data_IF_763867477964
#
_entry.id   IF_763867477964
#
_cell.length_a   1.000
_cell.length_b   1.000
_cell.length_c   1.000
_cell.angle_alpha   90.00
_cell.angle_beta   90.00
_cell.angle_gamma   90.00
#
_symmetry.space_group_name_H-M   'P 1'
#
loop_
_entity.id
_entity.type
_entity.pdbx_description
1 polymer ?
#
# COMPACT_ATOMS: atom_id res chain seq x y z
N UNK A 1 -13.44 -31.12 30.33
CA UNK A 1 -12.83 -31.21 30.84
C UNK A 1 -11.19 -30.79 30.13
N UNK A 2 -10.90 -29.77 30.22
CA UNK A 2 -11.10 -28.27 31.89
C UNK A 2 -11.19 -27.14 30.52
N UNK A 3 -12.56 -26.10 31.47
CA UNK A 3 -12.87 -24.74 31.36
C UNK A 3 -12.11 -24.46 32.41
N UNK A 4 -12.10 -23.01 31.91
CA UNK A 4 -11.70 -22.01 33.33
C UNK A 4 -10.41 -21.35 33.07
N UNK A 5 -10.37 -20.07 33.10
CA UNK A 5 -9.18 -19.16 32.99
C UNK A 5 -8.48 -18.81 31.95
N UNK A 6 -8.37 -17.66 31.20
CA UNK A 6 -9.20 -16.12 30.83
C UNK A 6 -8.86 -15.49 32.41
N UNK A 7 -7.25 -15.70 32.53
CA UNK A 7 -7.04 -14.40 33.44
C UNK A 7 -5.78 -13.98 33.20
N UNK A 8 -4.86 -14.48 31.76
CA UNK A 8 -3.49 -14.22 31.92
C UNK A 8 -2.92 -12.58 31.08
N UNK A 9 -3.74 -12.20 29.97
CA UNK A 9 -3.54 -11.69 29.45
C UNK A 9 -2.70 -9.66 29.39
N UNK A 10 -2.93 -9.39 30.70
CA UNK A 10 -2.68 -7.71 30.74
C UNK A 10 -1.14 -7.78 31.17
N UNK A 11 0.06 -8.59 31.34
CA UNK A 11 0.98 -8.14 31.54
C UNK A 11 2.16 -8.77 30.63
N UNK A 12 1.91 -7.88 29.52
CA UNK A 12 3.29 -8.26 28.35
C UNK A 12 3.75 -6.35 27.88
N UNK A 13 3.45 -5.64 28.60
CA UNK A 13 3.74 -4.52 27.86
C UNK A 13 5.19 -3.88 28.18
N UNK A 14 5.72 -4.55 29.58
CA UNK A 14 7.25 -4.17 30.05
C UNK A 14 8.61 -5.16 29.55
N UNK A 15 8.06 -6.30 28.37
CA UNK A 15 9.02 -6.89 27.99
C UNK A 15 9.82 -6.94 26.69
N UNK A 16 9.51 -5.90 25.96
CA UNK A 16 10.19 -5.95 24.37
C UNK A 16 11.66 -5.52 24.65
N UNK A 17 12.29 -5.17 25.92
CA UNK A 17 13.64 -4.77 25.88
C UNK A 17 14.69 -6.34 26.25
N UNK A 18 13.53 -7.46 27.19
CA UNK A 18 14.49 -8.70 27.33
C UNK A 18 14.62 -10.03 26.02
N UNK A 19 13.50 -9.47 25.39
CA UNK A 19 13.61 -10.05 23.83
C UNK A 19 14.23 -10.02 22.85
N UNK A 20 14.65 -8.15 22.59
CA UNK A 20 15.59 -7.46 21.81
C UNK A 20 17.10 -7.85 23.09
N UNK A 21 17.32 -8.10 23.68
CA UNK A 21 18.50 -8.64 24.71
C UNK A 21 18.72 -10.10 24.06
N UNK A 22 17.69 -11.47 24.57
CA UNK A 22 17.88 -12.42 24.24
C UNK A 22 18.76 -12.57 22.76
N UNK A 23 17.37 -11.69 21.84
CA UNK A 23 17.85 -12.18 19.96
C UNK A 23 19.29 -11.32 20.08
N UNK A 24 19.86 -10.35 20.22
CA UNK A 24 21.12 -9.72 20.51
C UNK A 24 22.06 -11.01 21.32
N UNK A 25 21.94 -11.49 22.21
CA UNK A 25 22.81 -12.43 22.70
C UNK A 25 22.75 -13.63 22.03
N UNK A 26 21.86 -13.97 21.26
CA UNK A 26 21.55 -15.12 20.21
C UNK A 26 22.43 -14.90 19.12
N UNK A 27 22.21 -13.98 18.42
CA UNK A 27 22.91 -13.47 17.01
C UNK A 27 24.70 -13.30 17.29
N UNK A 28 24.90 -12.89 18.28
CA UNK A 28 26.02 -12.82 19.20
C UNK A 28 27.18 -14.18 19.41
N UNK A 29 26.12 -15.13 19.84
CA UNK A 29 26.22 -16.48 20.00
C UNK A 29 26.82 -17.01 18.89
N UNK A 30 25.45 -17.02 18.06
CA UNK A 30 25.62 -17.55 16.52
C UNK A 30 27.10 -17.49 15.57
N UNK A 31 27.44 -16.13 16.27
CA UNK A 31 28.75 -15.30 15.20
C UNK A 31 29.91 -16.19 15.65
N UNK A 32 29.98 -16.33 16.79
CA UNK A 32 31.11 -16.87 17.98
C UNK A 32 30.82 -18.59 17.51
N UNK A 33 29.92 -18.88 17.26
CA UNK A 33 30.13 -20.42 16.97
C UNK A 33 30.12 -20.99 15.23
N UNK A 34 30.36 -20.00 14.36
CA UNK A 34 29.94 -19.87 13.05
C UNK A 34 31.33 -20.53 12.38
N UNK A 35 31.55 -21.49 12.37
CA UNK A 35 32.57 -22.46 11.47
C UNK A 35 32.82 -22.00 9.95
N UNK A 36 31.85 -21.89 9.21
CA UNK A 36 31.65 -21.53 7.93
C UNK A 36 31.80 -20.01 7.61
N UNK A 37 32.77 -19.64 6.38
CA UNK A 37 32.76 -17.83 6.06
C UNK A 37 31.31 -17.26 5.97
N UNK A 38 30.53 -18.50 5.22
CA UNK A 38 29.19 -18.01 4.10
C UNK A 38 28.64 -17.76 5.99
N UNK A 39 28.13 -18.35 6.63
CA UNK A 39 27.24 -18.34 8.09
C UNK A 39 27.96 -17.20 8.68
N UNK A 40 29.08 -17.11 9.09
CA UNK A 40 29.86 -16.01 9.51
C UNK A 40 29.25 -14.15 8.96
N UNK A 41 29.28 -14.22 7.60
CA UNK A 41 28.88 -13.39 7.07
C UNK A 41 27.14 -13.33 6.61
N UNK A 42 26.53 -14.24 7.07
CA UNK A 42 24.99 -14.25 7.00
C UNK A 42 24.56 -13.75 8.49
N UNK A 43 24.98 -13.98 9.76
CA UNK A 43 25.03 -13.65 10.56
C UNK A 43 25.39 -12.45 10.98
N UNK A 44 26.59 -11.68 10.18
CA UNK A 44 26.86 -10.34 10.28
C UNK A 44 26.08 -9.40 9.87
N UNK A 45 25.53 -10.27 8.42
CA UNK A 45 24.01 -9.46 7.57
C UNK A 45 23.04 -9.28 8.25
N UNK A 46 22.39 -10.21 8.98
CA UNK A 46 21.38 -10.57 10.09
C UNK A 46 21.66 -8.70 10.84
N UNK A 47 23.26 -9.16 11.79
CA UNK A 47 22.88 -8.40 12.67
C UNK A 47 23.04 -6.59 12.26
N UNK A 48 23.66 -6.41 11.33
CA UNK A 48 23.56 -4.95 11.09
C UNK A 48 22.22 -4.71 10.40
N UNK A 49 21.56 -5.41 9.82
CA UNK A 49 20.14 -5.30 9.60
C UNK A 49 19.43 -4.85 10.87
N UNK A 50 19.60 -5.77 11.97
CA UNK A 50 18.74 -5.99 13.09
C UNK A 50 19.28 -4.58 13.70
N UNK A 51 20.21 -3.94 13.72
CA UNK A 51 21.07 -2.95 13.95
C UNK A 51 20.51 -1.99 13.29
N UNK A 52 20.12 -1.81 12.44
CA UNK A 52 19.72 -0.57 10.99
C UNK A 52 17.86 -0.35 11.77
N UNK A 53 17.59 -1.29 11.78
CA UNK A 53 16.12 -1.72 12.00
C UNK A 53 16.08 -0.73 13.60
N UNK A 54 16.47 -1.04 14.27
CA UNK A 54 16.35 -0.09 16.08
C UNK A 54 16.95 1.09 15.52
N UNK A 55 17.54 1.34 14.84
CA UNK A 55 18.58 2.92 14.79
C UNK A 55 16.81 3.75 14.11
N UNK A 56 16.27 3.08 12.58
CA UNK A 56 15.32 3.60 12.34
C UNK A 56 13.85 3.57 13.49
N UNK A 57 13.53 3.10 14.30
CA UNK A 57 12.64 3.14 15.29
C UNK A 57 13.66 4.09 16.13
N UNK A 58 14.40 4.08 16.85
CA UNK A 58 14.86 5.14 17.44
C UNK A 58 14.34 6.94 16.87
N UNK A 59 14.88 6.73 15.68
CA UNK A 59 15.16 8.11 14.58
C UNK A 59 13.26 8.09 14.98
N UNK A 60 12.06 7.06 14.37
CA UNK A 60 10.88 7.67 14.19
C UNK A 60 10.11 7.75 15.44
N UNK A 61 10.54 6.90 16.40
CA UNK A 61 9.98 7.66 17.85
C UNK A 61 10.20 8.93 17.97
N UNK A 62 11.32 9.00 18.00
CA UNK A 62 11.44 11.08 18.19
C UNK A 62 11.08 12.02 17.18
N UNK A 63 10.73 11.70 15.90
CA UNK A 63 9.97 12.26 15.30
C UNK A 63 8.78 11.90 15.40
N UNK A 64 7.97 11.53 15.65
CA UNK A 64 6.80 11.21 16.62
C UNK A 64 6.24 11.89 17.45
N UNK A 65 7.49 11.54 18.59
CA UNK A 65 6.95 12.88 19.64
C UNK A 65 7.42 13.82 19.82
N UNK A 66 7.89 14.72 18.75
CA UNK A 66 7.77 16.12 18.30
C UNK A 66 6.47 15.81 17.58
N UNK A 67 6.04 15.24 16.48
CA UNK A 67 4.62 15.30 16.16
C UNK A 67 3.92 15.52 17.06
N UNK A 68 3.42 14.81 17.87
CA UNK A 68 2.60 15.07 19.23
C UNK A 68 2.00 16.59 19.76
N UNK A 69 3.50 17.44 19.54
CA UNK A 69 3.18 18.52 19.95
C UNK A 69 2.31 19.44 18.70
N UNK A 70 2.33 19.28 17.26
CA UNK A 70 1.77 19.38 16.22
C UNK A 70 0.34 18.66 16.32
N UNK A 71 -0.03 17.55 16.70
CA UNK A 71 -1.34 17.03 15.91
C UNK A 71 -1.93 16.34 17.01
N UNK A 72 -3.38 16.66 16.81
CA UNK A 72 -4.05 15.67 17.45
C UNK A 72 -4.10 14.38 17.47
N UNK A 73 -4.73 13.49 18.39
CA UNK A 73 -4.43 12.06 18.31
C UNK A 73 -4.88 11.66 17.18
N UNK A 74 -5.97 11.26 16.53
CA UNK A 74 -6.17 10.78 15.65
C UNK A 74 -5.09 11.29 14.05
N UNK A 75 -4.82 12.27 14.33
CA UNK A 75 -4.04 12.78 13.08
C UNK A 75 -2.59 12.37 13.04
N UNK A 76 -2.16 12.32 14.94
CA UNK A 76 -1.02 11.23 14.43
C UNK A 76 -0.82 9.93 14.28
N UNK A 77 -2.06 9.03 14.86
CA UNK A 77 -2.09 7.84 14.42
C UNK A 77 -2.49 7.70 13.23
N UNK A 78 -3.20 8.43 12.20
CA UNK A 78 -3.48 8.09 10.91
C UNK A 78 -1.82 8.61 10.17
N UNK A 79 -1.29 9.74 10.75
CA UNK A 79 0.12 10.08 10.22
C UNK A 79 1.07 8.95 10.51
N UNK A 80 1.03 7.75 11.54
CA UNK A 80 1.71 7.04 11.07
C UNK A 80 1.18 5.87 10.91
N UNK A 81 0.07 5.87 10.74
CA UNK A 81 -0.24 4.39 9.72
C UNK A 81 0.16 4.73 8.06
N UNK A 82 -0.29 6.16 7.90
CA UNK A 82 0.29 6.31 6.29
C UNK A 82 1.46 6.53 6.12
N UNK A 83 2.23 7.14 6.71
CA UNK A 83 3.46 7.57 6.34
C UNK A 83 4.66 6.11 6.96
N UNK A 84 4.36 5.81 8.07
CA UNK A 84 5.21 4.54 9.00
C UNK A 84 4.56 3.40 8.85
N UNK A 85 3.30 3.07 8.16
CA UNK A 85 2.74 1.81 7.97
C UNK A 85 2.75 1.17 9.54
N UNK A 86 2.39 1.79 10.79
CA UNK A 86 2.27 1.37 12.05
C UNK A 86 0.94 1.68 12.27
N UNK A 87 -0.19 0.32 12.22
CA UNK A 87 -1.06 -0.03 12.98
C UNK A 87 -1.49 0.67 13.93
N UNK A 88 -2.64 1.20 14.34
CA UNK A 88 -3.30 1.76 15.28
C UNK A 88 -4.58 1.46 15.33
N UNK A 89 -4.72 -0.10 16.19
CA UNK A 89 -6.20 -0.68 16.47
C UNK A 89 -7.13 0.19 17.74
N UNK A 90 -6.12 1.01 18.43
CA UNK A 90 -7.24 1.59 19.53
C UNK A 90 -7.46 2.83 18.56
N UNK A 91 -7.01 3.31 17.63
CA UNK A 91 -7.69 4.77 16.44
C UNK A 91 -9.07 4.64 16.72
N UNK A 92 -9.95 5.68 17.09
CA UNK A 92 -11.42 5.75 17.21
C UNK A 92 -12.30 5.30 15.04
N UNK A 93 -11.43 5.60 14.45
CA UNK A 93 -11.41 5.45 13.26
C UNK A 93 -11.48 4.00 12.95
N UNK A 94 -10.46 2.86 13.42
CA UNK A 94 -10.26 2.03 13.06
C UNK A 94 -11.14 0.55 12.72
N UNK A 95 -12.24 0.56 12.84
CA UNK A 95 -13.06 -0.21 12.66
C UNK A 95 -13.88 0.22 11.40
N UNK A 96 -14.14 1.79 11.22
CA UNK A 96 -14.51 2.07 10.15
C UNK A 96 -13.45 1.78 8.70
N UNK A 97 -12.79 2.04 8.88
CA UNK A 97 -11.45 1.83 7.56
C UNK A 97 -11.38 -0.24 7.40
N UNK A 98 -11.90 -0.68 8.51
CA UNK A 98 -12.07 -2.39 8.49
C UNK A 98 -13.56 -2.97 7.90
N UNK A 99 -13.66 -1.81 8.22
CA UNK A 99 -15.89 -2.52 7.97
C UNK A 99 -15.89 -1.97 5.87
N UNK A 100 -15.13 -0.64 5.81
CA UNK A 100 -14.98 -0.38 5.04
C UNK A 100 -14.62 -0.87 3.67
N UNK A 101 -13.55 -1.82 4.26
CA UNK A 101 -12.69 -2.29 3.43
C UNK A 101 -11.29 -1.32 3.07
N UNK A 102 -10.92 -0.68 3.77
CA UNK A 102 -9.98 0.27 3.60
C UNK A 102 -8.47 0.46 4.53
N UNK A 103 -8.68 -0.74 5.09
CA UNK A 103 -7.51 -0.94 5.90
C UNK A 103 -6.03 -0.88 5.55
N UNK A 104 -6.11 -1.15 3.96
CA UNK A 104 -4.64 -0.99 3.25
C UNK A 104 -4.32 0.35 3.20
N UNK A 105 -5.17 1.41 3.25
CA UNK A 105 -4.85 2.60 3.18
C UNK A 105 -3.90 2.88 4.60
N UNK A 106 -4.35 2.19 5.50
CA UNK A 106 -3.55 2.65 7.25
C UNK A 106 -2.84 1.84 7.16
N UNK A 107 -1.94 0.98 6.11
CA UNK A 107 -1.15 0.47 6.46
C UNK A 107 -0.21 0.57 5.22
N UNK A 108 1.57 0.94 5.41
CA UNK A 108 2.46 1.09 4.10
C UNK A 108 1.93 0.15 2.88
N UNK A 109 1.67 1.18 1.88
CA UNK A 109 1.35 0.13 0.43
C UNK A 109 2.10 0.69 -0.64
N UNK A 110 2.05 -0.15 -1.54
CA UNK A 110 3.31 0.13 -2.82
C UNK A 110 1.89 1.53 -3.66
N UNK A 111 0.68 1.87 -2.81
CA UNK A 111 0.38 3.04 -3.76
C UNK A 111 1.14 4.51 -2.61
N UNK A 112 1.48 4.18 -1.93
CA UNK A 112 2.56 5.63 -1.00
C UNK A 112 3.68 5.33 -1.71
N UNK A 113 4.56 4.26 -1.83
CA UNK A 113 5.21 4.23 -2.87
C UNK A 113 5.22 4.56 -3.99
N UNK A 114 4.37 4.68 -5.16
CA UNK A 114 4.12 5.54 -6.07
C UNK A 114 3.72 7.05 -5.67
N UNK A 115 3.10 7.44 -4.57
CA UNK A 115 2.89 8.71 -4.78
C UNK A 115 4.28 9.39 -4.23
N UNK A 116 5.26 8.69 -3.80
CA UNK A 116 6.52 9.09 -2.76
C UNK A 116 7.37 9.07 -3.93
N UNK A 117 7.53 8.24 -4.83
CA UNK A 117 8.11 8.74 -6.42
C UNK A 117 7.75 9.58 -7.16
N UNK A 118 6.09 9.65 -6.98
CA UNK A 118 5.46 10.85 -8.16
C UNK A 118 6.00 12.55 -7.50
N UNK A 119 5.69 12.65 -6.41
CA UNK A 119 6.48 13.68 -5.50
C UNK A 119 7.88 13.96 -5.85
N UNK A 120 8.40 13.06 -5.69
CA UNK A 120 10.24 13.04 -6.12
C UNK A 120 10.53 13.21 -7.07
N UNK A 121 9.68 12.90 -8.51
CA UNK A 121 9.59 13.09 -9.73
C UNK A 121 9.65 14.58 -9.86
N UNK A 122 8.54 15.26 -9.89
CA UNK A 122 7.82 16.63 -9.56
C UNK A 122 8.90 17.51 -9.13
N UNK A 123 9.43 17.37 -7.75
CA UNK A 123 10.66 18.10 -7.44
C UNK A 123 11.96 18.21 -8.24
N UNK A 124 12.37 16.71 -8.48
CA UNK A 124 13.25 16.70 -9.52
C UNK A 124 13.92 16.81 -11.13
N UNK A 125 12.44 17.64 -11.52
CA UNK A 125 12.14 17.70 -12.74
C UNK A 125 13.18 18.80 -13.97
N UNK A 126 13.54 19.29 -12.67
CA UNK A 126 14.85 20.18 -13.40
C UNK A 126 16.43 19.75 -13.80
N UNK A 127 16.28 18.21 -12.94
CA UNK A 127 17.53 17.36 -13.50
C UNK A 127 17.64 17.04 -14.87
N UNK A 128 18.73 16.39 -15.41
CA UNK A 128 18.75 15.74 -16.73
C UNK A 128 17.79 14.23 -16.28
N UNK A 129 17.13 13.58 -17.14
CA UNK A 129 16.38 11.96 -17.00
C UNK A 129 17.42 10.93 -16.35
N UNK A 130 18.86 11.04 -16.43
CA UNK A 130 18.85 10.05 -15.76
C UNK A 130 19.25 10.80 -14.24
N UNK A 131 19.53 12.04 -13.94
CA UNK A 131 20.07 12.25 -12.80
C UNK A 131 18.05 12.01 -11.95
N UNK A 132 17.07 12.50 -12.75
CA UNK A 132 15.99 12.67 -12.38
C UNK A 132 15.35 11.28 -11.46
N UNK A 133 15.97 10.06 -12.39
CA UNK A 133 15.72 8.82 -11.73
C UNK A 133 16.28 7.73 -11.26
N UNK A 134 17.67 8.64 -10.92
CA UNK A 134 18.53 8.11 -9.81
C UNK A 134 18.21 8.67 -8.57
N UNK A 135 18.02 9.64 -8.63
CA UNK A 135 17.35 10.74 -7.67
C UNK A 135 15.92 10.04 -7.00
N UNK A 136 15.00 9.41 -7.57
CA UNK A 136 13.30 8.95 -7.54
C UNK A 136 13.86 7.42 -6.79
N UNK A 137 15.03 7.12 -7.37
CA UNK A 137 14.70 5.75 -6.24
C UNK A 137 15.64 5.82 -5.37
N UNK A 138 17.10 6.50 -5.09
CA UNK A 138 17.02 7.40 -4.18
C UNK A 138 15.65 7.09 -2.94
N UNK A 139 15.41 8.33 -2.95
CA UNK A 139 13.71 8.86 -2.06
C UNK A 139 13.22 7.68 -2.26
N UNK A 140 13.15 6.43 -2.67
CA UNK A 140 12.03 5.51 -3.05
C UNK A 140 12.57 4.84 -1.77
N UNK A 141 14.06 3.51 -2.29
CA UNK A 141 14.62 2.71 -0.96
C UNK A 141 14.64 3.92 -0.06
N UNK A 142 15.08 4.93 0.39
CA UNK A 142 14.90 5.38 1.91
C UNK A 142 13.56 5.30 2.14
N UNK A 143 12.82 5.64 1.72
CA UNK A 143 11.26 5.33 1.92
C UNK A 143 10.88 3.95 2.35
N UNK A 144 11.63 2.75 1.34
CA UNK A 144 11.25 1.45 1.89
C UNK A 144 12.46 1.12 3.04
N UNK A 145 13.34 1.90 3.14
CA UNK A 145 14.68 1.33 4.17
C UNK A 145 14.15 1.82 6.15
N UNK A 146 13.19 3.18 5.56
CA UNK A 146 13.01 3.81 6.61
C UNK A 146 11.45 3.06 7.42
N UNK A 147 10.51 2.19 6.41
CA UNK A 147 9.54 1.30 6.26
C UNK A 147 10.21 0.05 7.03
N UNK A 148 11.50 -0.44 7.26
CA UNK A 148 11.74 -1.74 7.62
C UNK A 148 10.97 -2.58 6.52
N UNK A 149 11.48 -2.45 5.40
CA UNK A 149 11.21 -3.29 4.20
C UNK A 149 10.10 -4.11 3.81
N UNK A 150 8.83 -3.67 4.58
CA UNK A 150 7.83 -4.53 4.24
C UNK A 150 7.84 -4.89 2.86
N UNK A 151 6.55 -6.39 2.60
CA UNK A 151 6.89 -6.48 1.01
C UNK A 151 5.77 -6.26 0.28
N UNK A 152 5.19 -5.14 0.05
CA UNK A 152 4.11 -4.61 -0.72
C UNK A 152 5.46 -3.63 -1.19
N UNK A 153 6.33 -2.87 -0.20
CA UNK A 153 6.88 -1.64 -0.28
C UNK A 153 8.17 -1.74 -1.15
N UNK A 154 8.68 -3.61 -0.52
CA UNK A 154 9.67 -4.00 -1.55
C UNK A 154 9.83 -4.21 -2.82
N UNK A 155 8.48 -4.95 -3.29
CA UNK A 155 7.95 -5.28 -4.40
C UNK A 155 7.64 -4.01 -5.14
N UNK A 156 7.43 -2.63 -4.72
CA UNK A 156 7.45 -1.20 -5.39
C UNK A 156 8.54 -0.77 -5.41
N UNK A 157 9.40 -0.77 -5.03
CA UNK A 157 11.28 -0.42 -4.98
C UNK A 157 11.68 -1.37 -6.09
N UNK A 158 11.61 -2.41 -6.15
CA UNK A 158 12.40 -3.25 -6.94
C UNK A 158 11.74 -2.87 -8.76
N UNK A 159 10.37 -3.41 -8.93
CA UNK A 159 9.58 -2.75 -9.93
C UNK A 159 9.89 -1.81 -10.55
N UNK A 160 10.36 -0.65 -9.76
CA UNK A 160 10.93 0.91 -9.96
C UNK A 160 12.31 0.66 -10.50
N UNK A 161 12.87 0.07 -9.85
CA UNK A 161 14.67 -0.28 -9.90
C UNK A 161 14.64 -0.48 -11.37
N UNK A 162 14.06 -2.11 -11.61
CA UNK A 162 13.89 -2.79 -12.92
C UNK A 162 13.29 -1.64 -13.96
N UNK A 163 12.10 -0.76 -13.87
CA UNK A 163 12.29 -0.30 -15.03
C UNK A 163 13.00 0.69 -15.17
N UNK A 164 13.33 1.40 -14.26
CA UNK A 164 14.91 1.96 -14.62
C UNK A 164 15.93 1.79 -15.56
N UNK A 165 16.29 0.41 -15.01
CA UNK A 165 17.60 -0.28 -15.43
C UNK A 165 16.94 -0.78 -16.98
N UNK A 166 15.82 -1.19 -17.16
CA UNK A 166 15.58 -1.27 -18.76
C UNK A 166 15.57 -0.13 -19.59
N UNK A 167 15.10 1.36 -19.05
CA UNK A 167 14.72 2.36 -19.26
C UNK A 167 16.26 2.86 -19.92
N UNK A 168 16.99 2.98 -18.71
CA UNK A 168 18.80 3.38 -19.30
C UNK A 168 19.44 2.28 -20.39
N UNK A 169 18.89 0.83 -19.83
CA UNK A 169 19.66 0.02 -21.30
C UNK A 169 18.48 0.24 -22.59
N UNK A 170 18.15 1.75 -22.57
CA UNK A 170 17.17 1.63 -23.89
C UNK A 170 15.99 0.20 -24.28
N UNK A 171 15.68 -0.67 -23.48
CA UNK A 171 14.62 -1.67 -24.00
C UNK A 171 13.97 -1.62 -23.41
N UNK A 172 12.34 -2.47 -23.97
CA UNK A 172 11.25 -2.48 -23.88
C UNK A 172 10.24 -2.58 -22.36
N UNK A 173 9.87 -1.99 -22.04
CA UNK A 173 9.38 -2.44 -20.36
C UNK A 173 8.47 -3.26 -21.03
N UNK A 174 7.87 -4.48 -20.46
CA UNK A 174 7.03 -5.39 -19.93
C UNK A 174 6.34 -5.38 -18.66
N UNK A 175 5.49 -4.49 -17.99
CA UNK A 175 4.76 -4.69 -16.73
C UNK A 175 4.98 -5.93 -15.88
N UNK A 176 4.53 -6.96 -17.01
CA UNK A 176 3.75 -8.45 -16.00
C UNK A 176 5.41 -9.29 -15.91
N UNK A 177 6.42 -8.72 -16.59
CA UNK A 177 7.93 -9.16 -16.93
C UNK A 177 8.40 -8.60 -15.56
N UNK A 178 8.18 -7.35 -15.57
CA UNK A 178 8.65 -6.39 -14.01
C UNK A 178 8.39 -7.00 -13.35
N UNK A 179 7.14 -7.21 -12.80
CA UNK A 179 6.85 -7.53 -11.79
C UNK A 179 6.80 -8.93 -11.15
N UNK A 180 7.49 -9.98 -12.28
CA UNK A 180 7.79 -11.35 -11.98
C UNK A 180 8.98 -11.65 -11.91
N UNK A 181 10.41 -11.16 -12.44
CA UNK A 181 11.63 -10.17 -11.47
C UNK A 181 11.64 -10.01 -10.50
N UNK A 182 10.89 -8.61 -10.35
CA UNK A 182 10.91 -8.02 -8.49
C UNK A 182 10.18 -9.24 -7.72
N UNK A 183 9.44 -10.08 -7.70
CA UNK A 183 9.19 -11.15 -7.20
C UNK A 183 9.96 -12.00 -7.31
N UNK A 184 11.12 -12.61 -8.36
CA UNK A 184 11.73 -13.44 -7.76
C UNK A 184 13.13 -12.96 -6.76
N UNK A 185 13.67 -11.33 -7.48
CA UNK A 185 14.37 -10.77 -6.21
C UNK A 185 14.34 -10.91 -5.21
N UNK A 186 12.91 -10.77 -4.48
CA UNK A 186 12.67 -10.47 -3.57
C UNK A 186 12.68 -11.95 -2.94
N UNK A 187 12.51 -12.68 -3.46
CA UNK A 187 12.37 -13.84 -2.83
C UNK A 187 13.70 -15.09 -2.85
N UNK A 188 14.79 -14.52 -3.66
CA UNK A 188 16.05 -14.20 -3.66
C UNK A 188 16.62 -13.84 -2.22
N UNK A 189 16.53 -12.62 -2.20
CA UNK A 189 16.79 -12.58 -0.61
C UNK A 189 15.82 -12.98 0.87
N UNK A 190 15.08 -13.12 0.47
CA UNK A 190 14.29 -13.85 1.62
C UNK A 190 13.19 -14.75 1.31
N UNK A 191 13.84 -16.43 0.69
CA UNK A 191 12.52 -17.15 0.61
C UNK A 191 11.27 -17.43 1.62
N UNK A 192 11.05 -16.81 2.78
CA UNK A 192 10.40 -17.26 3.84
C UNK A 192 9.23 -16.14 3.20
N UNK A 193 9.25 -14.91 2.73
CA UNK A 193 8.38 -14.23 1.77
C UNK A 193 7.27 -15.18 1.16
N UNK A 194 7.57 -16.08 0.70
CA UNK A 194 6.48 -17.00 -0.15
C UNK A 194 5.44 -17.50 0.85
N UNK A 195 5.21 -17.40 1.84
CA UNK A 195 4.53 -17.47 2.72
C UNK A 195 3.31 -16.32 3.18
N UNK A 196 4.10 -15.65 2.91
CA UNK A 196 3.73 -14.24 3.71
C UNK A 196 2.32 -13.55 2.62
N UNK A 197 1.24 -13.52 3.45
CA UNK A 197 -0.01 -13.17 2.60
C UNK A 197 -0.02 -11.44 1.94
N UNK A 198 1.25 -10.89 2.90
CA UNK A 198 0.96 -9.45 2.89
C UNK A 198 1.61 -9.39 0.93
N UNK A 199 2.58 -10.50 0.32
CA UNK A 199 3.39 -10.06 -0.82
C UNK A 199 2.33 -10.50 -1.42
N UNK A 200 1.60 -11.71 -1.67
CA UNK A 200 0.76 -12.23 -1.88
C UNK A 200 -0.51 -11.36 -3.17
N UNK A 201 -0.65 -11.11 -1.66
CA UNK A 201 -2.12 -9.77 -2.07
C UNK A 201 -1.60 -8.81 -2.37
N UNK A 202 -0.38 -7.89 -2.47
CA UNK A 202 0.08 -6.91 -3.20
C UNK A 202 0.67 -7.52 -4.89
N UNK A 203 0.93 -8.49 -5.10
CA UNK A 203 1.41 -9.01 -6.49
C UNK A 203 0.37 -9.75 -6.91
N UNK A 204 -0.92 -9.70 -6.43
CA UNK A 204 -1.91 -10.15 -6.95
C UNK A 204 -3.09 -8.49 -7.42
N UNK A 205 -2.98 -8.25 -6.50
CA UNK A 205 -3.36 -6.33 -6.69
C UNK A 205 -2.81 -5.89 -7.97
N UNK A 206 -1.61 -5.72 -7.86
CA UNK A 206 -1.03 -4.92 -8.81
C UNK A 206 -1.35 -6.04 -10.11
N UNK A 207 -0.98 -7.36 -10.28
CA UNK A 207 -1.49 -8.31 -11.51
C UNK A 207 -2.61 -7.84 -11.92
N UNK A 208 -3.63 -7.61 -11.31
CA UNK A 208 -5.14 -7.62 -11.72
C UNK A 208 -5.09 -6.27 -12.22
N UNK A 209 -5.06 -5.13 -11.32
CA UNK A 209 -4.57 -3.91 -12.02
C UNK A 209 -4.11 -3.65 -13.52
N UNK A 210 -2.59 -4.38 -13.81
CA UNK A 210 -2.02 -4.33 -15.02
C UNK A 210 -3.16 -5.32 -16.24
N UNK A 211 -3.65 -6.52 -15.66
CA UNK A 211 -4.52 -7.32 -16.83
C UNK A 211 -6.05 -6.09 -16.76
N UNK A 212 -6.52 -5.84 -16.28
CA UNK A 212 -8.12 -5.22 -15.99
C UNK A 212 -8.59 -3.63 -16.26
N UNK A 213 -7.29 -3.32 -15.29
CA UNK A 213 -7.92 -2.04 -15.18
C UNK A 213 -8.28 -1.14 -16.17
N UNK A 214 -7.25 -1.08 -17.50
CA UNK A 214 -7.17 -0.63 -19.22
C UNK A 214 -8.92 -0.93 -19.61
N UNK A 215 -8.82 -1.76 -19.45
CA UNK A 215 -10.32 -2.93 -20.35
C UNK A 215 -11.12 -2.46 -19.45
N UNK A 216 -11.42 -2.44 -17.90
CA UNK A 216 -12.18 -2.08 -17.18
C UNK A 216 -12.94 -0.43 -17.41
N UNK A 217 -12.00 0.58 -17.30
CA UNK A 217 -12.47 1.86 -17.68
C UNK A 217 -12.58 2.15 -18.93
N UNK A 218 -12.01 1.77 -20.25
CA UNK A 218 -12.05 1.74 -21.45
C UNK A 218 -14.35 1.75 -21.55
N UNK A 219 -14.53 -0.13 -20.88
CA UNK A 219 -15.64 -0.37 -20.74
C UNK A 219 -16.78 0.81 -20.50
N UNK A 220 -15.85 1.42 -19.18
CA UNK A 220 -17.27 2.51 -18.93
C UNK A 220 -17.14 3.69 -19.25
N UNK A 221 -16.25 3.71 -19.57
CA UNK A 221 -16.10 5.91 -20.69
C UNK A 221 -16.85 5.19 -22.18
N UNK A 222 -16.95 3.87 -22.26
CA UNK A 222 -18.13 4.01 -23.71
C UNK A 222 -19.55 4.00 -23.40
N UNK A 223 -19.77 3.77 -22.39
CA UNK A 223 -21.33 3.65 -21.14
C UNK A 223 -21.75 4.68 -20.66
N UNK A 224 -20.64 6.24 -20.52
CA UNK A 224 -20.95 7.37 -20.23
C UNK A 224 -21.30 8.10 -21.25
N UNK A 225 -22.90 9.40 -21.04
CA UNK A 225 -22.95 10.16 -21.95
C UNK A 225 -21.66 10.99 -22.28
N UNK A 226 -21.61 11.04 -23.53
CA UNK A 226 -20.75 11.90 -24.25
C UNK A 226 -21.30 13.23 -24.37
N UNK A 227 -22.47 13.83 -24.21
CA UNK A 227 -22.72 14.97 -24.06
C UNK A 227 -23.08 15.63 -22.78
N UNK A 228 -22.19 16.63 -22.12
CA UNK A 228 -22.06 17.11 -20.96
C UNK A 228 -20.92 18.32 -20.76
N UNK A 229 -21.17 18.77 -19.77
CA UNK A 229 -20.17 20.27 -19.53
C UNK A 229 -18.43 19.47 -19.30
N UNK A 230 -17.81 20.08 -19.57
CA UNK A 230 -16.30 19.70 -19.66
C UNK A 230 -15.40 19.30 -18.11
N UNK A 231 -16.06 20.24 -17.24
CA UNK A 231 -15.47 20.11 -16.13
C UNK A 231 -16.09 18.66 -15.61
N UNK A 232 -17.75 17.98 -15.66
CA UNK A 232 -18.46 17.05 -15.54
C UNK A 232 -17.30 15.83 -16.00
N UNK A 233 -17.02 15.88 -16.88
CA UNK A 233 -16.25 14.71 -17.83
C UNK A 233 -14.98 14.47 -17.29
N UNK A 234 -14.37 15.75 -17.02
CA UNK A 234 -12.67 15.33 -16.33
C UNK A 234 -13.19 14.46 -14.96
N UNK A 235 -14.34 15.39 -14.56
CA UNK A 235 -13.93 14.31 -12.67
C UNK A 235 -14.92 13.06 -13.01
N UNK A 236 -15.73 12.62 -13.50
CA UNK A 236 -16.22 11.14 -13.43
C UNK A 236 -15.07 10.60 -14.46
N UNK A 237 -14.79 11.21 -15.30
CA UNK A 237 -13.28 9.92 -15.83
C UNK A 237 -12.26 9.97 -14.66
N UNK A 238 -11.94 10.83 -13.87
CA UNK A 238 -10.88 10.13 -12.48
C UNK A 238 -11.77 9.35 -11.35
N UNK A 239 -13.38 9.71 -11.38
CA UNK A 239 -14.11 8.08 -10.49
C UNK A 239 -13.60 6.92 -11.56
N UNK A 240 -14.10 7.14 -12.87
CA UNK A 240 -14.18 6.14 -13.71
C UNK A 240 -12.66 5.05 -13.70
N UNK A 241 -11.18 5.84 -13.75
CA UNK A 241 -10.29 4.90 -13.35
C UNK A 241 -9.76 4.96 -12.47
N UNK A 242 -10.24 5.11 -11.00
CA UNK A 242 -9.98 4.86 -9.68
C UNK A 242 -11.21 3.83 -9.21
N UNK A 243 -11.81 3.68 -9.80
CA UNK A 243 -13.00 2.79 -9.60
C UNK A 243 -12.62 1.23 -10.57
N UNK A 244 -11.63 1.69 -12.05
CA UNK A 244 -11.49 0.56 -12.48
C UNK A 244 -10.27 0.07 -11.96
N UNK A 245 -9.17 0.67 -11.36
CA UNK A 245 -8.08 0.25 -10.74
C UNK A 245 -8.21 -0.31 -9.86
N UNK A 246 -9.40 0.07 -8.74
CA UNK A 246 -10.03 -0.88 -7.67
C UNK A 246 -10.28 -1.92 -7.48
N UNK A 247 -11.20 -1.75 -8.27
CA UNK A 247 -11.81 -3.43 -8.96
C UNK A 247 -10.71 -4.06 -9.65
N UNK A 248 -10.15 -3.78 -10.40
CA UNK A 248 -9.22 -4.91 -10.72
C UNK A 248 -8.26 -5.11 -10.30
N UNK A 249 -7.94 -4.96 -9.30
CA UNK A 249 -7.07 -5.38 -7.66
C UNK A 249 -7.77 -6.53 -7.27
N UNK A 250 -9.17 -5.84 -6.65
CA UNK A 250 -9.94 -7.05 -6.14
C UNK A 250 -10.18 -8.02 -7.18
N UNK A 251 -10.14 -7.97 -8.43
CA UNK A 251 -10.45 -8.77 -9.32
C UNK A 251 -9.14 -10.22 -8.98
N UNK A 252 -8.41 -10.04 -8.40
CA UNK A 252 -7.25 -11.35 -8.14
C UNK A 252 -7.24 -11.45 -6.84
N UNK A 253 -7.04 -10.73 -5.69
CA UNK A 253 -7.66 -10.85 -4.39
C UNK A 253 -8.76 -11.41 -3.57
N UNK A 254 -9.69 -11.27 -4.19
CA UNK A 254 -10.91 -11.58 -3.72
C UNK A 254 -11.08 -13.36 -3.17
N UNK A 255 -10.44 -13.93 -4.06
CA UNK A 255 -10.24 -15.26 -3.69
C UNK A 255 -9.36 -15.36 -2.43
N UNK A 256 -8.24 -14.81 -2.71
CA UNK A 256 -7.40 -14.80 -1.43
C UNK A 256 -8.08 -14.49 -0.05
N UNK A 257 -9.06 -13.18 -0.44
CA UNK A 257 -9.96 -12.73 0.86
C UNK A 257 -11.00 -13.56 1.47
N UNK A 258 -11.94 -14.41 0.83
CA UNK A 258 -12.69 -15.05 1.23
C UNK A 258 -11.83 -16.16 1.83
N UNK A 259 -10.91 -16.74 1.17
CA UNK A 259 -10.15 -18.34 1.87
C UNK A 259 -9.36 -17.95 2.98
N UNK A 260 -9.02 -16.66 3.48
CA UNK A 260 -8.31 -16.42 4.96
C UNK A 260 -9.15 -15.31 5.64
N UNK A 261 -10.05 -14.17 5.37
CA UNK A 261 -10.40 -13.68 6.32
C UNK A 261 -12.29 -13.64 6.23
N UNK A 262 -12.71 -14.70 5.52
CA UNK A 262 -14.09 -15.44 5.43
C UNK A 262 -15.04 -14.04 5.36
N UNK A 263 -14.53 -12.97 4.82
CA UNK A 263 -15.36 -11.55 4.49
C UNK A 263 -15.60 -10.90 3.76
N UNK A 264 -16.88 -10.78 3.19
CA UNK A 264 -16.95 -9.59 2.19
C UNK A 264 -17.59 -8.71 2.14
N UNK A 265 -16.49 -7.28 1.99
CA UNK A 265 -17.19 -6.06 2.42
C UNK A 265 -17.46 -5.53 1.34
N UNK A 266 -18.69 -5.82 0.59
CA UNK A 266 -19.12 -5.08 -0.48
C UNK A 266 -19.46 -3.73 -0.16
N UNK A 267 -19.49 -3.10 0.62
CA UNK A 267 -19.14 -1.68 0.83
C UNK A 267 -17.70 -0.94 0.41
N UNK A 268 -16.96 -1.80 0.49
CA UNK A 268 -15.45 -1.76 0.10
C UNK A 268 -15.55 -1.78 -1.89
N UNK A 269 -16.34 -1.85 -2.57
CA UNK A 269 -16.74 -1.33 -3.74
C UNK A 269 -16.96 -0.15 -3.96
N UNK A 270 -17.52 0.54 -3.66
CA UNK A 270 -18.13 1.81 -3.19
C UNK A 270 -17.30 2.62 -2.64
N UNK A 271 -16.96 2.69 -1.89
CA UNK A 271 -16.02 3.55 -0.82
C UNK A 271 -14.72 3.88 -1.31
N UNK A 272 -14.07 2.50 -2.02
CA UNK A 272 -12.80 2.60 -2.49
C UNK A 272 -12.64 3.72 -3.63
N UNK A 273 -13.13 3.72 -4.79
CA UNK A 273 -13.44 5.03 -5.91
C UNK A 273 -13.63 6.19 -5.73
N UNK A 274 -14.61 6.29 -4.55
CA UNK A 274 -14.52 7.60 -4.19
C UNK A 274 -13.91 8.21 -3.07
N UNK A 275 -13.36 7.37 -2.17
CA UNK A 275 -12.03 7.65 -1.08
C UNK A 275 -10.99 7.70 -1.57
N UNK A 276 -10.48 7.06 -2.13
CA UNK A 276 -9.01 6.95 -2.66
C UNK A 276 -8.25 8.42 -3.33
N UNK A 277 -9.24 8.62 -3.78
CA UNK A 277 -8.64 10.21 -4.78
C UNK A 277 -8.10 10.65 -3.41
N UNK A 278 -8.88 10.87 -2.41
CA UNK A 278 -8.17 11.92 -1.58
C UNK A 278 -6.84 11.81 -1.05
N UNK A 279 -7.01 10.06 -0.63
CA UNK A 279 -6.20 9.65 -0.09
C UNK A 279 -4.51 10.53 -0.56
N UNK A 280 -4.30 10.31 -1.58
CA UNK A 280 -3.00 10.78 -2.41
C UNK A 280 -2.32 12.03 -1.79
N UNK A 281 -3.65 12.86 -1.72
CA UNK A 281 -2.95 14.18 -1.44
C UNK A 281 -2.56 13.93 0.07
N UNK A 282 -3.47 13.29 1.11
CA UNK A 282 -3.13 13.30 2.64
C UNK A 282 -2.08 13.13 2.91
N UNK A 283 -1.75 11.75 2.37
CA UNK A 283 -0.75 10.76 2.47
C UNK A 283 0.71 11.45 1.66
N UNK A 284 0.59 12.53 0.93
CA UNK A 284 1.84 13.24 0.55
C UNK A 284 2.00 14.80 1.08
N UNK A 285 0.96 14.94 2.07
CA UNK A 285 1.03 16.41 3.16
C UNK A 285 1.41 15.63 4.37
N UNK A 286 0.91 14.61 4.84
CA UNK A 286 1.36 13.77 6.22
C UNK A 286 2.87 13.59 6.08
N UNK A 287 3.42 12.58 4.57
CA UNK A 287 4.97 12.49 4.72
C UNK A 287 5.84 14.01 4.17
N UNK A 288 5.38 15.07 4.08
CA UNK A 288 5.68 16.27 4.24
C UNK A 288 6.19 16.64 5.49
N UNK A 289 5.00 16.82 6.26
CA UNK A 289 4.98 17.02 7.84
C UNK A 289 6.02 16.18 8.34
N UNK A 290 5.66 15.00 8.15
CA UNK A 290 7.01 13.94 8.53
C UNK A 290 7.99 14.33 8.53
N UNK A 291 8.65 14.68 7.31
CA UNK A 291 10.26 15.17 6.63
C UNK A 291 10.38 16.52 7.83
N UNK A 292 9.18 17.78 7.38
CA UNK A 292 9.73 18.97 7.96
C UNK A 292 10.26 18.96 9.73
N UNK A 293 9.01 17.99 10.41
CA UNK A 293 9.59 17.60 12.04
C UNK A 293 11.10 17.26 12.02
N UNK A 294 12.12 17.10 11.26
CA UNK A 294 13.35 17.08 10.96
C UNK A 294 14.06 18.11 11.05
N UNK A 295 13.38 19.10 11.06
CA UNK A 295 13.79 20.98 10.66
C UNK A 295 13.05 21.73 11.59
N UNK A 296 12.40 20.93 12.74
CA UNK A 296 11.58 21.65 14.02
C UNK A 296 12.60 22.12 14.75
N UNK A 297 13.99 22.56 15.18
CA UNK A 297 14.64 23.10 15.18
C UNK A 297 14.19 24.45 14.91
N UNK A 298 14.33 24.77 13.50
CA UNK A 298 14.39 26.38 12.99
C UNK A 298 12.78 26.91 13.33
N UNK A 299 12.55 28.10 13.62
CA UNK A 299 11.51 28.57 14.04
C UNK A 299 10.41 28.80 12.86
N UNK A 300 11.09 28.84 11.51
CA UNK A 300 9.60 28.86 10.50
C UNK A 300 9.33 27.48 10.11
N UNK A 301 10.16 26.69 10.34
CA UNK A 301 9.32 24.98 9.95
C UNK A 301 8.57 24.80 11.44
N UNK A 302 8.37 25.20 12.47
CA UNK A 302 7.34 25.43 13.47
C UNK A 302 6.41 25.88 13.07
N UNK A 303 6.51 27.41 12.48
CA UNK A 303 5.23 27.67 12.19
C UNK A 303 4.72 27.29 10.97
N UNK A 304 5.83 26.76 10.00
CA UNK A 304 4.81 25.87 8.77
C UNK A 304 4.04 24.26 9.44
N UNK A 305 4.87 24.02 10.38
CA UNK A 305 4.42 22.58 11.05
C UNK A 305 2.78 22.95 11.38
N UNK A 306 2.71 24.13 12.55
CA UNK A 306 1.62 24.52 13.24
C UNK A 306 0.42 24.91 11.62
N UNK A 307 0.38 25.63 10.89
CA UNK A 307 -0.30 26.30 9.78
C UNK A 307 -0.70 24.68 8.75
N UNK A 308 0.18 23.75 8.91
CA UNK A 308 -0.11 22.96 7.60
C UNK A 308 -0.54 21.55 8.77
N UNK A 309 -0.57 21.45 10.29
CA UNK A 309 -1.20 20.67 11.09
C UNK A 309 -2.77 21.01 11.47
N UNK A 310 -2.81 22.33 11.69
CA UNK A 310 -4.30 23.11 11.40
C UNK A 310 -5.11 22.46 10.57
N UNK A 311 -4.44 22.82 9.38
CA UNK A 311 -5.33 22.51 7.81
C UNK A 311 -5.45 20.93 7.83
N UNK A 312 -4.48 20.22 8.03
CA UNK A 312 -4.64 18.68 7.94
C UNK A 312 -5.42 18.24 9.11
N UNK A 313 -5.64 18.84 10.01
CA UNK A 313 -6.70 18.49 11.16
C UNK A 313 -8.66 18.45 10.49
N UNK A 314 -8.42 20.08 9.74
CA UNK A 314 -9.83 19.93 8.80
C UNK A 314 -10.18 18.91 8.15
N UNK A 315 -8.60 19.03 6.93
CA UNK A 315 -9.02 17.32 5.73
C UNK A 315 -9.31 16.44 6.57
N UNK A 316 -8.55 15.85 7.36
CA UNK A 316 -8.56 14.58 8.11
C UNK A 316 -9.82 14.71 8.71
N UNK A 317 -10.92 15.42 9.62
CA UNK A 317 -11.92 15.59 9.70
C UNK A 317 -13.25 15.22 9.07
N UNK A 318 -12.78 16.02 7.59
CA UNK A 318 -13.58 15.53 6.85
C UNK A 318 -13.49 14.36 6.09
N UNK A 319 -12.25 13.87 5.77
CA UNK A 319 -12.31 12.70 5.16
C UNK A 319 -12.68 11.46 6.19
N UNK A 320 -12.23 11.37 7.15
CA UNK A 320 -13.02 10.28 8.75
C UNK A 320 -14.34 10.03 8.35
N UNK A 321 -14.64 11.50 8.73
CA UNK A 321 -16.59 11.55 8.65
C UNK A 321 -16.92 11.02 7.04
N UNK A 322 -16.41 10.90 5.85
CA UNK A 322 -16.67 10.46 4.97
C UNK A 322 -16.30 9.20 4.91
N UNK A 323 -15.18 8.90 5.94
CA UNK A 323 -15.27 6.62 5.67
C UNK A 323 -16.45 6.61 6.52
N UNK A 324 -17.47 7.18 7.85
CA UNK A 324 -17.49 6.95 8.65
C UNK A 324 -19.19 7.05 7.86
N UNK A 325 -19.58 8.24 7.19
CA UNK A 325 -21.04 8.30 6.79
C UNK A 325 -21.47 6.52 6.27
N UNK A 326 -20.28 5.67 5.49
CA UNK A 326 -20.62 3.99 5.05
C UNK A 326 -21.26 4.03 6.29
N UNK A 327 -20.90 3.95 7.61
CA UNK A 327 -21.17 3.14 8.64
C UNK A 327 -22.91 2.73 8.63
N UNK A 328 -24.08 3.06 8.17
CA UNK A 328 -25.43 3.07 8.00
C UNK A 328 -25.29 1.70 6.59
N UNK A 329 -24.73 1.42 5.90
CA UNK A 329 -24.31 0.65 4.83
C UNK A 329 -23.64 -0.74 5.38
N UNK A 330 -22.82 -0.73 6.68
CA UNK A 330 -22.06 -1.88 7.04
C UNK A 330 -22.85 -3.06 7.18
N UNK A 331 -23.98 -2.96 7.35
CA UNK A 331 -25.08 -4.69 7.34
C UNK A 331 -24.58 -5.28 5.63
N UNK A 332 -24.31 -4.39 4.61
CA UNK A 332 -23.97 -5.31 3.46
C UNK A 332 -22.80 -5.97 3.48
N UNK A 333 -22.04 -6.00 4.46
CA UNK A 333 -20.74 -6.79 4.37
C UNK A 333 -21.18 -8.05 5.24
N UNK A 334 -20.60 -8.98 4.76
CA UNK A 334 -20.94 -11.17 4.75
C UNK A 334 -19.68 -11.07 5.46
N UNK A 335 -20.36 -12.24 6.35
CA UNK A 335 -19.22 -13.06 7.19
C UNK A 335 -19.43 -14.24 6.15
N UNK A 336 -18.78 -14.71 4.89
CA UNK A 336 -18.86 -16.28 4.54
C UNK A 336 -18.72 -17.18 5.27
N UNK A 337 -20.03 -17.72 5.58
CA UNK A 337 -20.10 -18.98 6.30
C UNK A 337 -19.16 -20.19 5.90
N UNK A 338 -18.51 -21.20 7.14
CA UNK A 338 -17.30 -21.60 6.73
C UNK A 338 -18.14 -23.00 5.42
N UNK A 339 -17.03 -23.66 4.93
CA UNK A 339 -17.65 -24.29 3.30
C UNK A 339 -18.76 -23.74 2.29
N UNK A 340 -18.79 -22.44 2.57
CA UNK A 340 -19.59 -21.62 1.68
C UNK A 340 -18.75 -20.96 0.19
N UNK A 341 -17.03 -20.97 0.98
CA UNK A 341 -16.29 -20.10 0.44
C UNK A 341 -16.14 -20.78 -1.27
N UNK A 342 -16.46 -22.04 -1.34
CA UNK A 342 -16.54 -21.96 -3.24
C UNK A 342 -17.49 -21.90 -3.91
N UNK A 343 -18.22 -21.71 -3.61
CA UNK A 343 -19.55 -21.18 -4.14
C UNK A 343 -19.10 -19.65 -4.49
N UNK A 344 -18.56 -18.67 -3.50
CA UNK A 344 -18.69 -17.44 -3.70
C UNK A 344 -17.77 -17.50 -4.87
N UNK A 345 -16.39 -18.54 -4.80
CA UNK A 345 -15.35 -18.54 -5.56
C UNK A 345 -15.51 -18.91 -6.98
N UNK A 346 -16.59 -19.89 -7.47
CA UNK A 346 -17.41 -20.47 -8.45
C UNK A 346 -17.75 -19.17 -9.17
N UNK A 347 -18.92 -18.29 -8.33
CA UNK A 347 -19.66 -16.71 -8.44
C UNK A 347 -18.24 -16.17 -9.14
N UNK A 348 -17.62 -15.43 -8.30
CA UNK A 348 -16.55 -14.67 -8.67
C UNK A 348 -15.58 -15.46 -10.36
N UNK A 349 -15.25 -16.70 -10.25
CA UNK A 349 -14.95 -16.84 -11.60
C UNK A 349 -15.51 -16.99 -12.81
N UNK A 350 -17.07 -16.92 -12.56
CA UNK A 350 -18.14 -16.60 -13.27
C UNK A 350 -18.13 -15.18 -13.92
N UNK A 351 -18.12 -14.34 -13.09
CA UNK A 351 -17.72 -12.93 -13.71
C UNK A 351 -16.96 -12.61 -14.51
N UNK A 352 -15.74 -12.94 -13.43
CA UNK A 352 -14.57 -12.48 -14.27
C UNK A 352 -14.36 -13.18 -15.86
N UNK A 353 -15.02 -14.52 -15.82
CA UNK A 353 -15.05 -15.34 -17.10
C UNK A 353 -15.82 -14.20 -17.98
N UNK A 354 -17.43 -14.20 -17.71
CA UNK A 354 -18.49 -13.20 -18.22
C UNK A 354 -17.62 -11.64 -19.41
N UNK A 355 -16.69 -11.36 -17.74
CA UNK A 355 -16.01 -10.11 -18.13
C UNK A 355 -15.32 -9.93 -19.43
N UNK A 356 -14.48 -11.28 -19.15
CA UNK A 356 -13.15 -11.75 -20.13
C UNK A 356 -13.95 -11.71 -21.85
N UNK A 357 -15.00 -12.49 -21.41
CA UNK A 357 -15.82 -12.62 -22.81
C UNK A 357 -16.29 -11.30 -23.64
N UNK A 358 -17.57 -10.20 -22.66
CA UNK A 358 -17.40 -8.95 -23.58
C UNK A 358 -16.56 -8.26 -23.36
N UNK A 359 -15.24 -8.36 -22.64
CA UNK A 359 -14.18 -7.09 -23.35
C UNK A 359 -13.74 -7.86 -24.61
N UNK A 360 -13.25 -9.40 -24.56
CA UNK A 360 -13.03 -9.72 -26.22
C UNK A 360 -13.89 -9.87 -27.07
N UNK A 361 -15.24 -9.79 -27.27
CA UNK A 361 -16.11 -9.59 -28.14
C UNK A 361 -15.87 -7.81 -29.04
N UNK A 362 -16.02 -7.02 -27.81
CA UNK A 362 -15.64 -5.73 -28.46
C UNK A 362 -14.31 -5.47 -29.50
N UNK A 363 -13.28 -6.12 -28.87
CA UNK A 363 -12.61 -6.11 -30.20
C UNK A 363 -12.39 -7.11 -31.43
N UNK A 364 -12.91 -7.74 -31.49
CA UNK A 364 -13.62 -8.49 -32.87
C UNK A 364 -14.08 -7.53 -33.64
N UNK A 365 -15.08 -6.81 -33.22
CA UNK A 365 -15.99 -5.99 -33.95
C UNK A 365 -15.51 -4.95 -34.12
N UNK A 366 -14.37 -3.48 -33.13
CA UNK A 366 -13.72 -2.78 -33.92
C UNK A 366 -12.65 -3.33 -34.79
N UNK A 367 -12.01 -4.33 -34.80
CA UNK A 367 -11.11 -4.73 -35.97
C UNK A 367 -11.36 -5.45 -37.18
N UNK A 368 -12.61 -5.78 -37.26
CA UNK A 368 -13.52 -5.86 -38.14
C UNK A 368 -14.61 -4.57 -39.07
N UNK A 369 -14.59 -3.50 -38.11
CA UNK A 369 -15.36 -2.30 -38.68
C UNK A 369 -14.03 -1.46 -39.41
N UNK A 370 -12.78 -1.11 -39.33
CA UNK A 370 -11.79 -0.57 -39.35
C UNK A 370 -11.28 -1.34 -40.57
N UNK A 371 -11.55 -2.49 -41.52
CA UNK A 371 -10.93 -2.92 -42.35
C UNK A 371 -11.62 -3.03 -43.73
N UNK A 372 -12.65 -2.18 -43.82
CA UNK A 372 -13.96 -1.78 -44.52
C UNK A 372 -14.14 -0.16 -45.46
N UNK A 373 -12.77 0.33 -45.05
CA UNK A 373 -12.92 1.97 -45.73
C UNK A 373 -10.83 1.73 -46.03
N UNK A 374 -10.40 1.33 -47.18
CA UNK A 374 -9.18 1.77 -47.66
C UNK A 374 -9.78 2.58 -49.21
#
# INVERSE_FOLDING_TARGET
MFSLVESQNELKFSNQSGLIDKQVFTVKGLINQSKSLLNFWLALFKYRFFRLENFLEEIQAKKINVLKLYFSQDNLQFTRGLVLGEKSPEASFYPDFTNAGMLHVLVASGFNVALVAGAARRLTRFFSRKMQLTLILAVVWTYVILLKFQPPLLRAAWMFSLVFLLKFLGQKTQRVRVLAWSVVIILSFQPALVASLSLWLSVLATLGIMVFSRRLSLFWQEGWPKNGEPQLKRVSRIFLEEGAVSLSAQALIFPLLIWFFHSLNLVSFLANPLLLPWIGGITQAAGLQFLLAFFEQYWPVRVILEVTSSLMTGVLRLYLAAVAWWQPWYFLNQTVAEGLEQRYLAIWAGIIGIFAILTRRKREVKTHFFHEKV
#
